data_IF_003636844856
#
_entry.id   IF_003636844856
#
_cell.length_a   1.000
_cell.length_b   1.000
_cell.length_c   1.000
_cell.angle_alpha   90.00
_cell.angle_beta   90.00
_cell.angle_gamma   90.00
#
_symmetry.space_group_name_H-M   'P 1'
#
loop_
_entity.id
_entity.type
_entity.pdbx_description
1 polymer ?
#
# COMPACT_ATOMS: atom_id res chain seq x y z
N UNK A 1 7.12 4.41 -25.70
CA UNK A 1 7.69 3.57 -24.75
C UNK A 1 7.91 4.50 -24.05
N UNK A 2 6.92 4.70 -22.71
CA UNK A 2 7.06 5.64 -21.60
C UNK A 2 8.24 5.28 -20.49
N UNK A 3 9.22 6.30 -20.37
CA UNK A 3 10.03 6.48 -19.65
C UNK A 3 9.71 5.93 -18.12
N UNK A 4 10.29 4.70 -17.74
CA UNK A 4 10.68 4.64 -16.84
C UNK A 4 10.95 5.20 -15.84
N UNK A 5 10.05 6.45 -14.96
CA UNK A 5 10.55 7.33 -13.90
C UNK A 5 11.23 6.70 -12.88
N UNK A 6 12.45 6.59 -12.71
CA UNK A 6 13.12 5.91 -11.32
C UNK A 6 12.30 6.65 -10.14
N UNK A 7 11.54 6.01 -9.69
CA UNK A 7 10.92 6.88 -8.73
C UNK A 7 11.84 6.05 -7.24
N UNK A 8 12.47 6.97 -6.75
CA UNK A 8 12.65 6.93 -5.65
C UNK A 8 12.32 6.07 -4.37
N UNK A 9 11.91 4.38 -4.39
CA UNK A 9 10.90 3.90 -3.65
C UNK A 9 11.90 4.16 -2.01
N UNK A 10 11.05 3.82 -1.47
CA UNK A 10 11.34 4.45 0.39
C UNK A 10 12.33 3.05 0.69
N UNK A 11 12.73 3.14 1.61
CA UNK A 11 13.56 1.90 2.41
C UNK A 11 12.08 0.57 2.92
N UNK A 12 11.19 1.30 3.16
CA UNK A 12 10.12 0.80 3.26
C UNK A 12 9.46 -0.21 2.25
N UNK A 13 8.95 0.32 1.18
CA UNK A 13 8.90 0.30 0.24
C UNK A 13 9.63 -1.24 -0.44
N UNK A 14 10.87 -1.26 -0.27
CA UNK A 14 12.13 -2.35 -0.56
C UNK A 14 11.68 -3.44 0.08
N UNK A 15 12.07 -2.78 1.28
CA UNK A 15 11.77 -4.26 2.53
C UNK A 15 10.50 -5.16 2.34
N UNK A 16 9.36 -4.69 2.06
CA UNK A 16 7.80 -4.84 1.86
C UNK A 16 8.38 -5.88 0.83
N UNK A 17 8.63 -4.99 -0.39
CA UNK A 17 8.90 -6.00 -1.73
C UNK A 17 9.35 -7.06 -1.73
N UNK A 18 10.73 -6.69 -0.95
CA UNK A 18 11.83 -8.33 -0.80
C UNK A 18 11.07 -9.64 0.26
N UNK A 19 10.00 -8.89 1.49
CA UNK A 19 9.20 -9.89 1.69
C UNK A 19 8.25 -10.36 0.72
N UNK A 20 7.23 -9.89 -0.28
CA UNK A 20 6.43 -10.49 -1.14
C UNK A 20 7.41 -11.17 -2.14
N UNK A 21 8.61 -10.93 -2.40
CA UNK A 21 9.46 -11.42 -3.36
C UNK A 21 9.39 -12.84 -2.12
N UNK A 22 10.27 -13.13 -1.10
CA UNK A 22 10.66 -14.45 -0.48
C UNK A 22 9.28 -15.18 -0.32
N UNK A 23 8.21 -14.31 -0.16
CA UNK A 23 6.97 -15.12 -0.31
C UNK A 23 6.26 -16.15 -1.09
N UNK A 24 6.97 -15.61 -2.81
CA UNK A 24 6.67 -16.15 -4.45
C UNK A 24 5.58 -15.40 -4.44
N UNK A 25 5.10 -13.82 -3.86
CA UNK A 25 3.79 -13.25 -4.45
C UNK A 25 3.99 -12.28 -5.74
N UNK A 26 3.15 -12.44 -6.22
CA UNK A 26 3.32 -11.24 -7.47
C UNK A 26 2.86 -10.23 -7.19
N UNK A 27 3.16 -8.74 -7.55
CA UNK A 27 2.91 -7.42 -7.29
C UNK A 27 2.91 -6.63 -8.59
N UNK A 28 2.24 -5.84 -8.16
CA UNK A 28 2.90 -4.92 -9.60
C UNK A 28 3.08 -3.10 -8.77
N UNK A 29 3.89 -2.37 -8.98
CA UNK A 29 4.44 -1.58 -8.09
C UNK A 29 3.69 -0.26 -8.99
N UNK A 30 3.49 1.20 -7.95
CA UNK A 30 2.93 2.49 -8.36
C UNK A 30 2.37 2.80 -9.62
N UNK A 31 0.81 1.64 -8.99
CA UNK A 31 -0.34 1.03 -9.61
C UNK A 31 -1.29 3.03 -9.85
N UNK A 32 -1.43 2.79 -10.88
CA UNK A 32 -2.79 4.35 -10.85
C UNK A 32 -3.90 3.71 -11.42
N UNK A 33 -4.60 4.54 -10.17
CA UNK A 33 -6.15 3.38 -10.21
C UNK A 33 -7.04 4.21 -11.35
N UNK A 34 -7.86 3.48 -11.85
CA UNK A 34 -8.41 3.85 -13.09
C UNK A 34 -9.13 4.77 -13.26
N UNK A 35 -9.52 5.88 -12.51
CA UNK A 35 -9.74 7.10 -12.16
C UNK A 35 -8.91 7.90 -12.43
N UNK A 36 -7.75 7.69 -11.80
CA UNK A 36 -6.76 8.73 -11.95
C UNK A 36 -6.21 8.91 -10.79
N UNK A 37 -6.74 9.13 -9.61
CA UNK A 37 -7.25 9.39 -8.43
C UNK A 37 -5.60 9.15 -7.37
N UNK A 38 -5.11 8.09 -7.50
CA UNK A 38 -4.45 7.24 -6.62
C UNK A 38 -3.61 6.52 -6.85
N UNK A 39 -2.18 6.61 -6.28
CA UNK A 39 -1.46 6.21 -7.01
C UNK A 39 -0.49 5.25 -5.97
N UNK A 40 -1.03 3.42 -6.31
CA UNK A 40 -1.11 2.40 -5.38
C UNK A 40 0.38 2.27 -5.05
N UNK A 41 1.11 1.88 -4.29
CA UNK A 41 2.63 1.73 -4.01
C UNK A 41 2.97 0.17 -4.26
N UNK A 42 2.11 -1.03 -4.15
CA UNK A 42 1.91 -2.12 -4.66
C UNK A 42 0.43 -2.77 -4.68
N UNK A 43 0.27 -3.58 -5.80
CA UNK A 43 -0.90 -3.82 -5.81
C UNK A 43 -1.05 -5.35 -6.23
N UNK A 44 -1.20 -6.46 -5.26
CA UNK A 44 -1.25 -7.80 -5.46
C UNK A 44 -2.65 -8.44 -5.91
N UNK A 45 -2.81 -9.71 -6.74
CA UNK A 45 -3.59 -9.94 -7.46
C UNK A 45 -4.17 -11.30 -6.44
N UNK A 46 -5.02 -11.75 -6.05
CA UNK A 46 -5.14 -12.80 -5.61
C UNK A 46 -6.81 -13.46 -6.01
N UNK A 47 -6.64 -14.85 -5.37
CA UNK A 47 -7.97 -15.58 -5.69
C UNK A 47 -8.34 -15.43 -4.36
N UNK A 48 -9.73 -15.75 -4.57
CA UNK A 48 -10.79 -16.46 -3.34
C UNK A 48 -11.16 -17.62 -3.70
N UNK A 49 -11.17 -18.18 -2.39
CA UNK A 49 -11.49 -19.58 -2.60
C UNK A 49 -12.99 -19.95 -3.44
N UNK A 50 -13.70 -18.91 -3.44
CA UNK A 50 -14.46 -19.16 -4.63
C UNK A 50 -14.72 -19.36 -6.16
N UNK A 51 -12.93 -18.78 -6.11
CA UNK A 51 -12.75 -18.62 -7.55
C UNK A 51 -12.34 -16.90 -8.07
N UNK A 52 -13.48 -16.25 -7.65
CA UNK A 52 -13.26 -14.62 -7.64
C UNK A 52 -11.99 -14.43 -7.05
N UNK A 53 -11.48 -12.77 -8.26
CA UNK A 53 -10.93 -12.30 -7.89
C UNK A 53 -10.44 -11.02 -6.77
N UNK A 54 -9.43 -10.86 -5.99
CA UNK A 54 -9.59 -10.24 -5.19
C UNK A 54 -7.95 -9.27 -5.36
N UNK A 55 -8.37 -7.51 -5.22
CA UNK A 55 -7.30 -6.90 -4.81
C UNK A 55 -6.85 -6.32 -3.92
N UNK A 56 -5.65 -6.52 -3.79
CA UNK A 56 -4.97 -5.62 -2.21
C UNK A 56 -4.35 -5.02 -2.62
N UNK A 57 -4.51 -3.62 -2.63
CA UNK A 57 -3.17 -2.45 -2.29
C UNK A 57 -2.81 -2.60 -1.25
N UNK A 58 -1.19 -2.58 -1.14
CA UNK A 58 -0.22 -2.22 -0.19
C UNK A 58 0.23 -0.77 -0.09
N UNK A 59 0.65 -0.19 0.71
CA UNK A 59 0.52 1.56 0.96
C UNK A 59 1.52 1.13 2.00
N UNK A 60 2.62 1.55 1.50
CA UNK A 60 4.24 1.76 2.59
C UNK A 60 4.27 2.72 3.51
N UNK A 61 3.54 3.52 4.68
CA UNK A 61 2.91 4.62 5.12
C UNK A 61 4.20 5.16 6.42
N UNK A 62 5.10 5.65 5.55
CA UNK A 62 6.08 6.57 6.73
C UNK A 62 5.21 7.11 7.80
N UNK A 63 5.86 7.94 8.74
CA UNK A 63 5.26 8.71 9.59
C UNK A 63 4.88 10.14 9.21
N UNK A 64 4.42 10.36 8.37
CA UNK A 64 3.49 11.49 8.07
C UNK A 64 1.92 11.46 7.85
N UNK A 65 2.12 9.99 7.98
CA UNK A 65 0.39 9.74 7.58
C UNK A 65 0.07 9.43 8.84
N UNK A 66 0.52 9.31 9.73
CA UNK A 66 -0.12 9.47 11.56
C UNK A 66 0.00 10.61 12.02
N UNK A 67 -0.86 10.52 12.94
CA UNK A 67 -0.60 11.07 14.07
C UNK A 67 -0.32 10.72 15.63
N UNK A 68 0.34 11.22 16.19
CA UNK A 68 0.92 10.81 17.69
C UNK A 68 -0.06 11.50 18.61
N UNK A 69 -0.56 10.39 19.26
CA UNK A 69 -1.44 10.61 20.47
C UNK A 69 -0.61 10.96 21.78
N UNK A 70 -1.43 11.83 22.60
CA UNK A 70 -0.46 11.82 23.65
C UNK A 70 -0.52 10.79 24.55
N UNK A 71 -1.24 9.95 24.39
CA UNK A 71 -0.44 8.35 25.14
C UNK A 71 0.09 7.48 24.51
N UNK A 72 0.80 8.54 23.40
CA UNK A 72 2.18 7.81 22.98
C UNK A 72 1.35 6.60 21.13
N UNK A 73 0.34 6.37 21.40
CA UNK A 73 -0.35 5.77 20.02
C UNK A 73 -0.24 6.46 18.95
N UNK A 74 -0.20 5.90 17.37
CA UNK A 74 -0.05 6.62 16.51
C UNK A 74 -1.31 5.85 15.65
N UNK A 75 -1.99 6.99 15.05
CA UNK A 75 -3.37 6.87 14.42
C UNK A 75 -2.90 7.33 12.99
N UNK A 76 -3.65 6.28 11.42
CA UNK A 76 -3.99 6.85 10.76
C UNK A 76 -4.47 8.81 10.17
N UNK A 77 -3.70 9.58 9.68
CA UNK A 77 -4.43 11.05 9.88
C UNK A 77 -5.61 11.04 8.49
N UNK A 78 -6.16 11.72 8.64
CA UNK A 78 -7.22 12.21 8.21
C UNK A 78 -6.83 11.86 6.23
N UNK A 79 -5.74 12.46 5.48
CA UNK A 79 -5.89 12.13 4.52
C UNK A 79 -5.76 10.98 4.06
N UNK A 80 -4.87 10.14 4.68
CA UNK A 80 -4.80 8.67 4.66
C UNK A 80 -5.75 7.79 4.89
N UNK A 81 -6.49 8.11 5.96
CA UNK A 81 -8.15 7.67 6.45
C UNK A 81 -8.93 7.34 4.93
N UNK A 82 -8.62 8.90 4.61
CA UNK A 82 -9.66 9.29 2.69
C UNK A 82 -8.99 8.59 1.36
N UNK A 83 -7.65 8.17 1.51
CA UNK A 83 -7.54 7.27 0.50
C UNK A 83 -8.17 5.91 0.88
N UNK A 84 -7.75 5.39 2.05
CA UNK A 84 -8.15 4.17 2.13
C UNK A 84 -9.39 3.88 1.81
N UNK A 85 -10.62 4.70 2.47
CA UNK A 85 -11.56 4.64 2.17
C UNK A 85 -11.90 4.91 0.28
N UNK A 86 -10.92 5.78 -0.40
CA UNK A 86 -11.75 5.38 -1.55
C UNK A 86 -11.31 4.08 -2.06
N UNK A 87 -9.61 4.07 -1.97
CA UNK A 87 -9.74 2.54 -2.35
C UNK A 87 -10.36 1.17 -2.55
N UNK A 88 -10.80 1.08 -1.08
CA UNK A 88 -11.77 0.29 -0.73
C UNK A 88 -13.33 0.95 -1.45
N UNK A 89 -13.85 1.87 -1.96
CA UNK A 89 -14.64 2.41 -2.60
C UNK A 89 -14.72 1.48 -4.10
N UNK A 90 -13.50 1.48 -4.79
CA UNK A 90 -13.44 0.72 -5.70
C UNK A 90 -12.83 -0.70 -5.39
N UNK A 91 -13.01 -1.45 -4.45
CA UNK A 91 -13.49 -2.58 -4.29
C UNK A 91 -12.08 -3.31 -4.03
N UNK A 92 -10.85 -2.49 -3.60
CA UNK A 92 -9.66 -3.07 -3.26
C UNK A 92 -9.77 -3.17 -1.86
N UNK A 93 -9.31 -4.04 -1.65
CA UNK A 93 -8.74 -4.69 0.01
C UNK A 93 -7.70 -3.28 0.06
N UNK A 94 -7.65 -3.28 1.45
CA UNK A 94 -6.25 -1.71 1.58
C UNK A 94 -5.30 -2.37 3.10
N UNK A 95 -3.89 -2.91 3.23
CA UNK A 95 -3.66 -2.87 3.93
C UNK A 95 -2.11 -2.11 3.80
N UNK A 96 -2.49 -1.13 5.06
CA UNK A 96 -1.26 -0.30 5.64
C UNK A 96 -0.34 -0.96 6.30
N UNK A 97 0.98 -0.12 5.60
CA UNK A 97 2.33 -0.99 6.41
C UNK A 97 2.85 -0.04 7.15
N UNK A 98 2.55 0.18 8.15
CA UNK A 98 3.12 1.51 8.89
C UNK A 98 4.25 0.98 9.20
N UNK A 99 5.06 2.37 8.64
CA UNK A 99 6.76 2.15 8.91
C UNK A 99 7.67 2.36 10.33
N UNK A 100 6.81 2.63 11.33
CA UNK A 100 6.92 2.52 12.74
C UNK A 100 6.68 1.55 13.29
N UNK A 101 6.23 0.54 12.60
CA UNK A 101 5.42 -1.06 13.39
C UNK A 101 6.92 -1.94 12.85
N UNK A 102 7.42 -1.57 11.53
CA UNK A 102 8.15 -2.53 10.68
C UNK A 102 9.21 -2.55 11.21
N UNK A 103 9.71 -3.69 11.96
CA UNK A 103 10.69 -4.37 12.83
C UNK A 103 11.38 -5.02 11.05
N UNK A 104 12.99 -4.18 11.74
CA UNK A 104 14.06 -4.38 10.62
C UNK A 104 14.81 -5.72 11.10
#
# INVERSE_FOLDING_TARGET
LASVSSSYRSSLEKEVAACLDRLSIAYDVEVLTEDGMHRIDMLVRGRTDDGGERLLAIECDGPTHFLRASDGTYRIDGSTYARNCDLRKLGLDVLCVAGHEWIR
#
